data_IF_701818747459
#
_entry.id   IF_701818747459
#
_cell.length_a   1.000
_cell.length_b   1.000
_cell.length_c   1.000
_cell.angle_alpha   90.00
_cell.angle_beta   90.00
_cell.angle_gamma   90.00
#
_symmetry.space_group_name_H-M   'P 1'
#
loop_
_entity.id
_entity.type
_entity.pdbx_description
1 polymer ?
#
# COMPACT_ATOMS: atom_id res chain seq x y z
N UNK A 1 -41.62 6.92 -46.47
CA UNK A 1 -41.13 5.72 -46.28
C UNK A 1 -39.72 5.97 -46.23
N UNK A 2 -39.41 5.17 -45.46
CA UNK A 2 -37.57 5.12 -44.66
C UNK A 2 -37.17 6.47 -43.79
N UNK A 3 -38.17 7.00 -43.24
CA UNK A 3 -37.27 7.60 -42.12
C UNK A 3 -36.85 6.68 -40.65
N UNK A 4 -36.69 5.65 -40.91
CA UNK A 4 -36.73 4.63 -39.81
C UNK A 4 -35.29 5.19 -39.18
N UNK A 5 -35.29 5.55 -37.93
CA UNK A 5 -34.54 4.62 -36.83
C UNK A 5 -33.27 4.63 -36.69
N UNK A 6 -32.55 6.02 -36.43
CA UNK A 6 -31.21 5.73 -36.26
C UNK A 6 -30.68 6.68 -35.50
N UNK A 7 -31.03 6.99 -34.43
CA UNK A 7 -30.52 7.90 -33.42
C UNK A 7 -30.82 7.97 -32.13
N UNK A 8 -30.92 6.33 -31.67
CA UNK A 8 -31.79 5.95 -30.18
C UNK A 8 -30.61 4.99 -29.54
N UNK A 9 -29.31 4.69 -30.10
CA UNK A 9 -28.53 3.42 -29.98
C UNK A 9 -27.11 4.46 -29.28
N UNK A 10 -27.12 5.46 -28.72
CA UNK A 10 -26.03 5.99 -28.07
C UNK A 10 -26.31 4.93 -26.34
N UNK A 11 -25.33 3.70 -26.83
CA UNK A 11 -24.74 3.03 -26.10
C UNK A 11 -24.36 3.62 -24.41
N UNK A 12 -25.32 3.57 -23.69
CA UNK A 12 -25.29 3.60 -22.47
C UNK A 12 -24.13 2.29 -22.17
N UNK A 13 -22.77 2.92 -22.03
CA UNK A 13 -21.61 1.96 -21.50
C UNK A 13 -21.56 2.37 -20.35
N UNK A 14 -22.78 1.98 -19.47
CA UNK A 14 -21.83 2.52 -18.02
C UNK A 14 -20.62 1.69 -18.23
N UNK A 15 -19.83 2.15 -17.89
CA UNK A 15 -18.14 1.67 -17.21
C UNK A 15 -18.58 0.92 -15.77
N UNK A 16 -18.69 -0.20 -15.73
CA UNK A 16 -18.68 -1.00 -14.77
C UNK A 16 -17.31 -0.63 -13.94
N UNK A 17 -16.65 0.52 -13.31
CA UNK A 17 -16.04 0.80 -12.35
C UNK A 17 -15.78 0.08 -11.13
N UNK A 18 -15.09 -1.44 -11.40
CA UNK A 18 -14.67 -2.48 -10.57
C UNK A 18 -14.08 -1.35 -9.39
N UNK A 19 -14.68 -0.96 -8.55
CA UNK A 19 -13.97 -0.58 -7.26
C UNK A 19 -13.59 -1.79 -6.64
N UNK A 20 -12.00 -2.11 -6.71
CA UNK A 20 -11.28 -3.23 -6.18
C UNK A 20 -11.11 -2.74 -4.43
N UNK A 21 -11.72 -2.97 -3.57
CA UNK A 21 -11.26 -2.89 -2.35
C UNK A 21 -9.72 -3.67 -2.00
N UNK A 22 -8.98 -2.81 -0.93
CA UNK A 22 -8.18 -3.37 -0.62
C UNK A 22 -7.58 -4.34 -0.01
N UNK A 23 -7.29 -5.29 -0.13
CA UNK A 23 -7.52 -6.88 0.49
C UNK A 23 -6.93 -6.90 1.67
N UNK A 24 -7.03 -7.62 2.98
CA UNK A 24 -6.00 -8.06 4.05
C UNK A 24 -5.94 -6.57 4.86
N UNK A 25 -6.80 -5.34 4.07
CA UNK A 25 -7.00 -4.03 5.56
C UNK A 25 -7.52 -4.23 6.95
N UNK A 26 -7.85 -5.35 7.05
CA UNK A 26 -8.50 -5.59 8.65
C UNK A 26 -7.65 -6.90 8.97
N UNK A 27 -6.65 -7.10 8.42
CA UNK A 27 -5.31 -8.20 8.62
C UNK A 27 -4.37 -7.97 9.02
N UNK A 28 -3.45 -8.51 10.03
CA UNK A 28 -1.81 -8.04 10.05
C UNK A 28 -1.00 -9.35 10.90
N UNK A 29 -0.03 -9.09 10.85
CA UNK A 29 1.18 -10.47 10.90
C UNK A 29 2.04 -9.69 12.50
N UNK A 30 2.09 -10.74 13.23
CA UNK A 30 2.71 -9.67 14.26
C UNK A 30 3.52 -10.82 15.34
N UNK A 31 4.49 -10.78 15.73
CA UNK A 31 5.46 -11.50 16.55
C UNK A 31 4.40 -11.64 17.64
N UNK A 32 4.25 -13.35 17.99
CA UNK A 32 3.44 -13.73 19.46
C UNK A 32 5.11 -14.28 20.15
N UNK A 33 5.32 -14.01 21.84
CA UNK A 33 6.23 -14.67 22.21
C UNK A 33 5.94 -16.20 23.06
N UNK A 34 4.62 -16.13 23.15
CA UNK A 34 4.47 -17.20 23.29
C UNK A 34 2.54 -17.30 23.16
N UNK A 35 2.01 -18.54 23.42
CA UNK A 35 0.16 -18.72 22.74
C UNK A 35 -0.27 -18.33 24.33
N UNK A 36 0.58 -17.80 25.44
CA UNK A 36 -0.48 -17.44 26.74
C UNK A 36 -1.11 -17.05 26.46
N UNK A 37 -2.19 -16.72 27.41
CA UNK A 37 -3.36 -15.58 27.02
C UNK A 37 -2.88 -14.06 27.37
N UNK A 38 -1.96 -13.60 28.03
CA UNK A 38 -1.00 -12.58 28.33
C UNK A 38 -0.78 -12.12 26.90
N UNK A 39 0.42 -12.37 26.72
CA UNK A 39 1.14 -12.75 25.12
C UNK A 39 0.23 -12.63 23.80
N UNK A 40 -0.85 -13.14 23.84
CA UNK A 40 -1.86 -13.10 22.87
C UNK A 40 -2.80 -12.03 22.79
N UNK A 41 -3.31 -11.20 24.40
CA UNK A 41 -3.81 -10.21 24.23
C UNK A 41 -2.57 -9.40 23.98
N UNK A 42 -1.44 -9.18 23.98
CA UNK A 42 -0.33 -8.19 23.16
C UNK A 42 -0.38 -8.41 22.07
N UNK A 43 0.06 -9.15 21.33
CA UNK A 43 -0.45 -9.60 20.23
C UNK A 43 -1.47 -9.16 19.27
N UNK A 44 -2.56 -9.18 19.98
CA UNK A 44 -3.90 -8.30 19.40
C UNK A 44 -3.75 -7.29 19.53
N UNK A 45 -3.48 -7.11 20.28
CA UNK A 45 -3.16 -5.27 20.63
C UNK A 45 -2.47 -4.68 19.58
N UNK A 46 -1.18 -4.72 19.20
CA UNK A 46 0.07 -4.99 18.22
C UNK A 46 -0.94 -4.56 16.70
N UNK A 47 -1.39 -5.84 16.64
CA UNK A 47 -2.53 -6.21 15.89
C UNK A 47 -2.57 -5.17 15.15
N UNK A 48 -4.14 -4.70 16.07
CA UNK A 48 -5.26 -3.99 16.24
C UNK A 48 -4.55 -2.47 16.28
N UNK A 49 -3.52 -1.94 16.67
CA UNK A 49 -2.44 -1.04 16.04
C UNK A 49 -2.43 -0.65 15.00
N UNK A 50 -1.31 -1.77 14.51
CA UNK A 50 -1.02 -1.84 12.82
C UNK A 50 -2.35 -2.22 11.81
N UNK A 51 -3.34 -2.61 11.80
CA UNK A 51 -4.86 -2.18 10.97
C UNK A 51 -5.42 -0.83 11.44
N UNK A 52 -5.30 -0.30 12.65
CA UNK A 52 -5.79 1.15 12.37
C UNK A 52 -4.74 2.15 11.93
N UNK A 53 -3.35 2.07 12.07
CA UNK A 53 -2.62 2.85 11.28
C UNK A 53 -2.90 2.99 10.02
N UNK A 54 -3.51 1.45 9.16
CA UNK A 54 -4.16 2.18 7.79
C UNK A 54 -4.79 2.47 7.60
N UNK A 55 -6.00 2.78 8.37
CA UNK A 55 -7.10 3.55 8.62
C UNK A 55 -6.84 5.72 8.51
N UNK A 56 -6.00 5.25 9.74
CA UNK A 56 -6.09 6.91 10.06
C UNK A 56 -4.47 7.79 9.64
N UNK A 57 -4.22 8.86 9.43
CA UNK A 57 -3.26 9.39 9.31
C UNK A 57 -1.75 9.28 9.80
N UNK A 58 -2.44 9.59 11.55
CA UNK A 58 -1.78 10.17 12.23
C UNK A 58 -1.74 9.17 13.95
N UNK A 59 -0.45 8.69 14.67
CA UNK A 59 -1.24 7.71 15.82
C UNK A 59 -2.29 8.94 16.82
N UNK A 60 -3.24 9.57 16.34
CA UNK A 60 -3.88 10.35 16.90
C UNK A 60 -5.02 9.45 17.50
N UNK A 61 -5.40 8.53 16.88
CA UNK A 61 -6.23 7.02 17.56
C UNK A 61 -5.91 6.66 18.77
N UNK A 62 -4.68 6.45 18.76
CA UNK A 62 -4.12 6.24 20.40
C UNK A 62 -4.56 6.83 21.56
N UNK A 63 -4.88 8.31 20.84
CA UNK A 63 -5.30 9.34 21.96
C UNK A 63 -6.53 9.43 21.90
N UNK A 64 -7.38 8.93 21.48
CA UNK A 64 -8.65 8.93 20.98
C UNK A 64 -9.53 7.82 22.16
N UNK A 65 -9.99 8.07 22.64
CA UNK A 65 -11.08 7.41 23.90
C UNK A 65 -11.73 6.12 23.34
N UNK A 66 -12.05 6.12 22.23
CA UNK A 66 -13.19 4.92 21.77
C UNK A 66 -11.57 4.13 21.10
N UNK A 67 -10.97 4.58 20.37
CA UNK A 67 -10.18 3.81 20.00
C UNK A 67 -9.27 3.35 20.88
N UNK A 68 -8.97 3.70 22.02
CA UNK A 68 -7.75 3.54 23.09
C UNK A 68 -8.50 2.40 23.95
N UNK A 69 -9.96 2.23 23.95
CA UNK A 69 -10.55 1.37 24.88
C UNK A 69 -10.68 0.42 23.72
N UNK A 70 -10.75 0.42 21.99
CA UNK A 70 -10.86 -0.83 21.47
C UNK A 70 -9.44 -1.54 21.58
N UNK A 71 -8.51 -1.03 21.55
CA UNK A 71 -6.41 -1.33 21.70
C UNK A 71 -6.72 -2.33 23.18
N UNK A 72 -7.41 -1.38 24.46
CA UNK A 72 -7.53 -2.67 25.05
C UNK A 72 -8.24 -3.08 25.62
N UNK A 73 -9.06 -3.68 24.45
CA UNK A 73 -10.15 -4.74 24.27
C UNK A 73 -10.06 -5.40 23.06
N UNK A 74 -8.88 -5.62 22.25
CA UNK A 74 -8.63 -6.11 20.96
C UNK A 74 -9.39 -7.45 20.66
N UNK A 75 -9.19 -7.88 21.46
CA UNK A 75 -9.99 -9.27 21.27
C UNK A 75 -11.06 -9.67 20.73
N UNK A 76 -12.29 -8.89 20.93
CA UNK A 76 -13.28 -8.49 20.86
C UNK A 76 -13.88 -8.04 19.40
N UNK A 77 -13.47 -7.82 18.72
CA UNK A 77 -13.12 -7.30 17.45
C UNK A 77 -12.21 -8.29 16.70
N UNK A 78 -11.56 -10.03 17.05
CA UNK A 78 -11.23 -10.29 16.50
C UNK A 78 -12.46 -11.24 15.51
N UNK A 79 -12.08 -11.18 14.21
CA UNK A 79 -12.72 -12.64 13.60
C UNK A 79 -12.17 -14.15 13.59
N UNK A 80 -10.67 -13.98 13.07
CA UNK A 80 -10.16 -15.26 13.48
C UNK A 80 -8.82 -14.58 13.54
N UNK A 81 -8.03 -15.87 14.23
CA UNK A 81 -6.27 -15.86 14.18
C UNK A 81 -5.58 -16.75 14.04
N UNK A 82 -4.51 -17.10 13.64
CA UNK A 82 -3.56 -18.21 13.23
C UNK A 82 -2.59 -18.04 13.73
N UNK A 83 -1.56 -18.62 14.19
CA UNK A 83 -0.14 -19.32 14.31
C UNK A 83 0.07 -19.59 13.23
N UNK A 84 1.18 -19.06 12.74
CA UNK A 84 2.16 -19.38 11.56
C UNK A 84 3.72 -19.74 11.80
N UNK A 85 4.16 -20.83 11.72
CA UNK A 85 5.85 -21.26 11.91
C UNK A 85 6.66 -20.82 11.02
N UNK A 86 7.43 -19.88 11.23
CA UNK A 86 8.62 -19.60 10.39
C UNK A 86 9.73 -20.72 10.27
N UNK A 87 9.85 -21.40 9.57
CA UNK A 87 10.98 -22.07 9.66
C UNK A 87 12.61 -21.36 9.52
N UNK A 88 13.17 -21.62 10.85
CA UNK A 88 14.19 -20.62 11.42
C UNK A 88 15.10 -21.69 11.66
N UNK A 89 16.21 -21.51 11.36
CA UNK A 89 17.56 -22.04 10.92
C UNK A 89 17.89 -22.50 12.89
N UNK A 90 17.94 -23.96 13.37
CA UNK A 90 18.68 -24.49 14.69
C UNK A 90 19.38 -23.30 15.31
N UNK A 91 18.91 -22.24 16.13
CA UNK A 91 19.49 -21.58 17.50
C UNK A 91 18.69 -21.13 18.14
N UNK A 92 17.90 -20.21 18.10
CA UNK A 92 16.50 -19.33 18.55
C UNK A 92 15.23 -20.23 18.51
N UNK A 93 14.50 -20.17 19.64
CA UNK A 93 12.69 -20.96 19.64
C UNK A 93 12.28 -19.96 18.52
N UNK A 94 11.46 -20.83 17.33
CA UNK A 94 10.91 -20.08 16.59
C UNK A 94 10.39 -18.96 16.89
N UNK A 95 10.11 -17.70 16.36
CA UNK A 95 9.22 -16.79 16.81
C UNK A 95 7.59 -16.90 16.16
N UNK A 96 6.68 -17.36 16.77
CA UNK A 96 5.66 -17.98 16.06
C UNK A 96 4.59 -16.43 15.59
N UNK A 97 4.88 -16.34 14.36
CA UNK A 97 3.69 -14.81 13.83
C UNK A 97 2.33 -15.80 14.59
N UNK A 98 1.70 -14.39 14.75
CA UNK A 98 0.03 -14.50 14.66
C UNK A 98 -0.56 -13.78 13.84
N UNK A 99 -1.17 -14.50 13.03
CA UNK A 99 -2.01 -13.25 11.88
C UNK A 99 -3.29 -13.51 12.23
N UNK A 100 -3.70 -12.24 12.36
CA UNK A 100 -4.99 -12.06 12.87
C UNK A 100 -5.32 -11.24 11.51
N UNK A 101 -7.21 -11.48 11.72
CA UNK A 101 -7.79 -11.09 10.76
C UNK A 101 -8.94 -10.80 11.69
N UNK A 102 -9.51 -8.98 12.08
CA UNK A 102 -10.65 -7.96 12.52
C UNK A 102 -11.81 -8.55 12.18
N UNK A 103 -13.01 -8.46 12.39
CA UNK A 103 -14.13 -8.08 12.03
C UNK A 103 -14.41 -7.27 10.93
N UNK A 104 -14.59 -7.05 9.89
CA UNK A 104 -14.81 -5.85 9.20
C UNK A 104 -15.89 -5.12 9.39
N UNK A 105 -17.65 -5.06 9.69
CA UNK A 105 -18.25 -4.36 10.10
C UNK A 105 -18.14 -4.17 11.90
N UNK A 106 -17.62 -4.91 12.60
CA UNK A 106 -17.59 -4.26 13.80
C UNK A 106 -16.56 -3.40 13.97
N UNK A 107 -15.14 -3.55 13.47
CA UNK A 107 -14.14 -2.46 13.71
C UNK A 107 -14.34 -1.28 12.44
N UNK A 108 -15.43 -1.32 11.51
CA UNK A 108 -15.39 -0.18 10.46
C UNK A 108 -16.90 0.49 11.12
N UNK A 109 -17.54 0.22 12.08
CA UNK A 109 -18.17 0.93 13.33
C UNK A 109 -18.04 1.68 14.13
N UNK A 110 -16.98 0.67 14.65
CA UNK A 110 -16.11 1.66 15.84
C UNK A 110 -15.60 2.76 15.46
N UNK A 111 -14.76 2.74 14.18
CA UNK A 111 -13.76 3.65 13.51
C UNK A 111 -14.34 4.94 13.29
N UNK A 112 -15.86 4.62 12.43
CA UNK A 112 -16.89 5.81 12.66
C UNK A 112 -17.45 6.53 13.60
N UNK A 113 -17.32 5.79 14.77
CA UNK A 113 -17.98 6.66 16.00
C UNK A 113 -17.14 6.92 16.29
N UNK A 114 -15.89 7.13 15.91
CA UNK A 114 -14.17 7.95 16.61
C UNK A 114 -13.90 8.93 16.64
N UNK A 115 -15.42 9.44 15.34
CA UNK A 115 -15.30 10.74 14.66
C UNK A 115 -13.78 11.15 14.10
N UNK A 116 -12.95 10.53 13.85
CA UNK A 116 -11.81 10.38 13.11
C UNK A 116 -11.84 10.78 11.83
N UNK A 117 -11.43 11.36 10.73
CA UNK A 117 -11.13 11.25 9.81
C UNK A 117 -10.40 9.58 8.86
N UNK A 118 -11.18 8.99 8.27
CA UNK A 118 -10.87 7.92 7.79
C UNK A 118 -10.75 7.74 6.23
N UNK A 119 -9.78 6.98 5.95
CA UNK A 119 -9.61 6.52 4.35
C UNK A 119 -9.70 5.42 4.48
N UNK A 120 -11.51 4.81 3.82
CA UNK A 120 -12.30 3.75 3.04
C UNK A 120 -11.07 2.73 2.69
N UNK A 121 -11.55 1.50 2.56
CA UNK A 121 -11.31 0.37 1.92
C UNK A 121 -11.14 0.64 0.44
N UNK A 122 -12.02 1.33 -0.17
CA UNK A 122 -12.16 1.70 -1.53
C UNK A 122 -10.90 2.82 -1.78
N UNK A 123 -9.71 2.17 -2.43
CA UNK A 123 -8.77 3.05 -2.63
C UNK A 123 -8.22 2.72 -4.49
N UNK A 124 -8.10 4.22 -4.77
CA UNK A 124 -7.57 3.96 -6.05
C UNK A 124 -6.34 3.85 -6.11
N UNK A 125 -5.83 3.25 -7.58
CA UNK A 125 -4.54 2.23 -7.45
C UNK A 125 -3.41 3.71 -7.62
N UNK A 126 -2.50 3.15 -7.41
CA UNK A 126 -0.84 4.10 -7.55
C UNK A 126 0.16 3.39 -8.49
N UNK A 127 -0.06 4.38 -9.63
CA UNK A 127 1.28 3.50 -10.67
C UNK A 127 2.36 3.55 -10.35
N UNK A 128 2.89 2.41 -10.45
CA UNK A 128 4.57 3.01 -10.09
C UNK A 128 5.76 2.58 -10.98
N UNK A 129 6.12 3.63 -11.42
CA UNK A 129 7.28 3.78 -12.69
C UNK A 129 8.16 3.13 -11.47
N UNK A 130 9.01 2.32 -11.17
CA UNK A 130 10.15 2.25 -10.55
C UNK A 130 11.48 1.78 -11.34
N UNK A 131 12.90 2.52 -11.02
CA UNK A 131 14.37 2.16 -11.67
C UNK A 131 15.21 1.54 -10.62
N UNK A 132 15.58 0.28 -10.65
CA UNK A 132 16.41 -0.15 -9.96
C UNK A 132 17.96 0.27 -10.01
N UNK A 133 18.34 0.43 -9.20
CA UNK A 133 20.49 0.73 -9.53
C UNK A 133 21.08 -0.03 -8.59
N UNK A 134 21.54 -1.23 -9.49
CA UNK A 134 22.63 -2.22 -8.88
C UNK A 134 23.92 -1.86 -9.63
N UNK A 135 25.18 -1.45 -8.86
CA UNK A 135 26.31 -0.89 -9.33
C UNK A 135 26.28 -0.28 -10.55
N UNK A 136 26.78 -0.56 -11.68
CA UNK A 136 26.54 0.43 -13.00
C UNK A 136 25.36 0.46 -13.72
N UNK A 137 24.68 -0.64 -13.30
CA UNK A 137 23.73 -0.73 -14.24
C UNK A 137 22.50 -0.12 -13.53
N UNK A 138 21.63 0.80 -14.34
CA UNK A 138 20.28 1.39 -14.04
C UNK A 138 19.69 0.54 -15.27
N UNK A 139 18.30 0.03 -14.63
CA UNK A 139 17.27 -1.00 -15.32
C UNK A 139 15.52 -0.42 -14.85
N UNK A 140 14.28 -0.52 -15.21
CA UNK A 140 13.04 -0.64 -14.78
C UNK A 140 12.97 -1.90 -13.94
N UNK A 141 12.19 -1.64 -12.85
CA UNK A 141 11.68 -2.38 -12.40
C UNK A 141 10.94 -4.00 -13.64
N UNK A 142 11.75 -5.34 -13.17
CA UNK A 142 11.05 -6.36 -13.93
C UNK A 142 10.43 -7.21 -12.75
N UNK A 143 9.11 -7.33 -12.86
CA UNK A 143 8.36 -7.69 -11.71
C UNK A 143 8.60 -9.38 -11.89
N UNK A 144 8.75 -10.05 -13.03
CA UNK A 144 9.05 -11.22 -12.89
C UNK A 144 10.45 -11.88 -12.36
N UNK A 145 11.44 -10.73 -12.70
CA UNK A 145 12.51 -11.04 -12.64
C UNK A 145 13.23 -11.04 -11.52
N UNK A 146 12.76 -9.32 -10.75
CA UNK A 146 13.35 -8.69 -9.64
C UNK A 146 12.35 -9.35 -8.32
N UNK A 147 12.37 -10.87 -8.29
CA UNK A 147 11.37 -11.55 -7.15
C UNK A 147 11.59 -11.15 -6.21
N UNK A 148 12.70 -10.36 -5.60
CA UNK A 148 13.21 -9.74 -3.72
C UNK A 148 12.33 -8.55 -3.81
N UNK A 149 12.32 -8.17 -5.04
CA UNK A 149 11.73 -6.51 -4.75
C UNK A 149 10.19 -6.68 -4.99
N UNK A 150 9.81 -7.10 -5.83
CA UNK A 150 8.14 -7.63 -5.87
C UNK A 150 7.64 -8.04 -4.42
N UNK A 151 7.96 -9.11 -4.05
CA UNK A 151 7.21 -9.63 -2.67
C UNK A 151 7.51 -8.08 -1.78
N UNK A 152 8.69 -7.50 -1.78
CA UNK A 152 9.09 -6.42 -0.91
C UNK A 152 7.93 -5.23 -0.79
N UNK A 153 7.87 -4.93 -2.40
CA UNK A 153 6.73 -4.14 -2.66
C UNK A 153 5.08 -4.58 -2.31
N UNK A 154 4.76 -5.91 -2.57
CA UNK A 154 3.49 -6.62 -2.15
C UNK A 154 3.41 -6.50 -0.49
N UNK A 155 4.12 -6.91 0.43
CA UNK A 155 4.25 -6.54 1.55
C UNK A 155 3.85 -5.10 1.96
N UNK A 156 5.08 -4.33 1.35
CA UNK A 156 4.72 -2.84 1.63
C UNK A 156 3.51 -2.16 1.15
N UNK A 157 2.68 -2.85 -0.04
CA UNK A 157 1.26 -2.30 -0.71
C UNK A 157 0.18 -3.09 0.71
N UNK A 158 0.36 -4.22 1.41
CA UNK A 158 -0.63 -4.59 2.32
C UNK A 158 -0.48 -4.00 3.44
N UNK A 159 1.16 -3.92 3.76
CA UNK A 159 0.85 -2.55 5.38
C UNK A 159 0.38 -1.81 5.07
N UNK A 160 0.77 -1.10 4.25
CA UNK A 160 0.02 0.83 3.96
C UNK A 160 -1.15 0.68 3.44
N UNK A 161 -1.66 -0.20 2.84
CA UNK A 161 -3.31 -0.16 2.24
C UNK A 161 -2.78 0.66 0.94
N UNK A 162 -1.83 0.63 0.32
CA UNK A 162 -1.57 0.99 -1.14
C UNK A 162 -1.22 0.37 -2.41
N UNK A 163 -2.50 0.28 -2.98
CA UNK A 163 -2.83 -0.93 -4.03
C UNK A 163 -1.45 -0.25 -4.87
N UNK A 164 -0.93 -1.08 -5.67
CA UNK A 164 -0.09 -0.66 -6.68
C UNK A 164 -0.43 -1.06 -8.20
N UNK A 165 -0.17 -0.15 -9.22
CA UNK A 165 -0.18 -0.65 -10.43
C UNK A 165 0.95 -0.77 -11.03
N UNK A 166 1.63 -1.46 -12.02
CA UNK A 166 2.59 -1.53 -12.44
C UNK A 166 2.78 -1.43 -14.33
N UNK A 167 3.49 -0.98 -14.90
CA UNK A 167 3.30 -0.70 -16.38
C UNK A 167 3.52 -2.00 -16.70
N UNK A 168 3.19 -1.40 -17.49
CA UNK A 168 3.25 -3.15 -18.68
C UNK A 168 4.91 -3.48 -19.36
N UNK A 169 5.47 -2.36 -20.27
CA UNK A 169 6.62 -2.66 -19.97
C UNK A 169 6.30 -2.99 -21.66
N UNK A 170 5.42 -2.98 -22.46
CA UNK A 170 5.40 -3.14 -23.50
C UNK A 170 6.06 -2.52 -24.85
N UNK A 171 6.19 -2.98 -25.93
CA UNK A 171 7.08 -2.12 -26.99
C UNK A 171 7.07 -0.56 -26.61
N UNK A 172 5.34 -0.36 -26.83
CA UNK A 172 5.02 0.97 -27.41
C UNK A 172 5.67 1.76 -25.58
N UNK A 173 5.76 1.30 -24.93
CA UNK A 173 6.32 1.85 -23.83
C UNK A 173 7.73 2.04 -23.70
N UNK A 174 8.45 0.67 -24.21
CA UNK A 174 9.99 0.53 -23.73
C UNK A 174 10.40 1.83 -25.11
N UNK A 175 9.65 1.99 -26.31
CA UNK A 175 9.95 3.35 -27.23
C UNK A 175 9.76 4.80 -26.24
N UNK A 176 9.07 4.70 -25.58
CA UNK A 176 8.28 5.87 -25.37
C UNK A 176 9.07 6.47 -23.78
N UNK A 177 9.63 5.71 -23.18
CA UNK A 177 10.06 6.21 -21.72
C UNK A 177 11.33 5.46 -21.86
N UNK A 178 12.40 6.32 -20.99
CA UNK A 178 14.10 6.14 -20.37
C UNK A 178 13.67 6.07 -18.90
N UNK A 179 14.81 5.28 -18.48
CA UNK A 179 14.81 4.97 -17.13
C UNK A 179 15.32 6.86 -16.67
N UNK A 180 15.99 8.14 -17.22
CA UNK A 180 16.21 9.15 -16.78
C UNK A 180 14.86 9.83 -16.63
N UNK A 181 13.89 9.86 -18.02
CA UNK A 181 12.22 10.03 -17.91
C UNK A 181 11.83 9.81 -16.75
N UNK A 182 11.52 8.68 -16.03
CA UNK A 182 11.36 8.93 -14.77
C UNK A 182 11.89 9.33 -13.52
N UNK A 183 13.43 9.64 -13.49
CA UNK A 183 13.85 10.05 -12.72
C UNK A 183 13.83 11.48 -12.61
N UNK A 184 13.40 12.39 -14.00
CA UNK A 184 13.46 13.57 -14.03
C UNK A 184 12.88 13.99 -12.83
N UNK A 185 13.05 15.76 -12.89
CA UNK A 185 12.73 16.42 -12.16
C UNK A 185 11.07 17.35 -12.53
N UNK A 186 11.01 16.72 -13.47
CA UNK A 186 10.01 17.04 -14.48
C UNK A 186 9.16 15.67 -14.90
N UNK A 187 9.04 15.00 -14.93
CA UNK A 187 8.36 13.42 -15.37
C UNK A 187 7.79 13.56 -16.24
N UNK A 188 7.09 14.67 -17.40
CA UNK A 188 5.92 14.85 -18.68
C UNK A 188 6.22 14.02 -18.71
N UNK A 189 6.79 12.83 -19.90
CA UNK A 189 6.74 11.76 -20.43
C UNK A 189 6.78 10.38 -19.65
N UNK A 190 6.44 10.43 -18.11
CA UNK A 190 6.06 9.49 -17.23
C UNK A 190 4.60 9.36 -16.87
N UNK A 191 3.90 10.94 -17.04
CA UNK A 191 2.87 11.18 -17.07
C UNK A 191 2.26 10.90 -18.20
N UNK A 192 2.33 11.46 -18.92
CA UNK A 192 1.90 11.08 -20.40
C UNK A 192 1.80 9.56 -20.75
N UNK A 193 2.80 8.73 -20.46
CA UNK A 193 2.31 7.32 -20.88
C UNK A 193 1.91 6.80 -19.54
N UNK A 194 1.50 6.92 -18.89
CA UNK A 194 0.80 6.71 -17.15
C UNK A 194 -0.95 7.25 -17.84
N UNK A 195 -0.89 7.68 -18.77
CA UNK A 195 -2.76 8.11 -19.39
C UNK A 195 -3.46 6.80 -19.39
N UNK A 196 -2.73 5.84 -20.22
CA UNK A 196 -3.36 5.25 -20.59
C UNK A 196 -3.89 4.23 -19.22
N UNK A 197 -3.47 4.22 -18.06
CA UNK A 197 -3.76 3.74 -16.96
C UNK A 197 -5.30 4.26 -15.85
N UNK A 198 -5.26 5.50 -16.13
CA UNK A 198 -6.54 5.72 -15.53
C UNK A 198 -6.48 6.28 -14.37
N UNK A 199 -4.93 6.27 -14.03
CA UNK A 199 -4.96 6.09 -12.53
C UNK A 199 -4.73 7.88 -11.84
N UNK A 200 -4.99 8.48 -10.62
CA UNK A 200 -5.07 9.75 -10.28
C UNK A 200 -3.58 9.43 -9.68
N UNK A 201 -2.85 9.27 -9.49
CA UNK A 201 -1.72 9.13 -8.59
C UNK A 201 -0.58 8.27 -9.27
N UNK A 202 0.49 9.09 -9.79
CA UNK A 202 1.54 7.95 -10.30
C UNK A 202 2.80 8.88 -9.53
N UNK A 203 3.49 6.86 -8.59
CA UNK A 203 4.70 7.41 -8.37
C UNK A 203 6.02 6.67 -9.26
N UNK A 204 6.72 7.93 -8.86
CA UNK A 204 8.03 7.52 -9.61
C UNK A 204 9.21 7.58 -8.57
N UNK A 205 10.30 5.95 -8.76
CA UNK A 205 11.22 5.96 -7.73
C UNK A 205 12.92 5.21 -8.45
N UNK A 206 13.66 5.60 -7.43
CA UNK A 206 15.46 4.81 -7.78
C UNK A 206 15.41 4.20 -6.61
N UNK A 207 15.67 2.76 -6.50
CA UNK A 207 15.34 1.87 -5.92
C UNK A 207 17.72 1.58 -5.98
N UNK A 208 18.02 1.73 -4.85
CA UNK A 208 19.22 1.81 -4.91
C UNK A 208 20.05 0.75 -3.86
N UNK A 209 20.91 -0.29 -4.68
CA UNK A 209 21.65 -1.20 -3.45
C UNK A 209 22.68 -1.24 -3.53
N UNK A 210 23.11 -1.03 -2.10
CA UNK A 210 24.23 -1.17 -1.32
C UNK A 210 25.10 -1.98 -1.13
N UNK A 211 26.08 -2.15 -0.46
CA UNK A 211 26.54 -3.33 -0.03
C UNK A 211 25.27 -4.29 0.76
N UNK A 212 24.89 -3.51 1.60
CA UNK A 212 24.16 -4.71 3.00
C UNK A 212 22.92 -3.56 2.94
N UNK A 213 22.51 -2.52 2.25
CA UNK A 213 21.34 -1.64 2.42
C UNK A 213 20.89 -1.25 1.21
N UNK A 214 19.70 -1.03 1.06
CA UNK A 214 18.66 -0.38 -0.06
C UNK A 214 18.52 1.09 0.15
N UNK A 215 18.81 2.03 -0.77
CA UNK A 215 18.62 3.44 -0.29
C UNK A 215 17.31 3.89 -1.19
N UNK A 216 16.46 4.49 -1.58
CA UNK A 216 15.54 4.88 -2.44
C UNK A 216 14.96 6.56 -2.03
N UNK A 217 14.42 6.85 -3.41
CA UNK A 217 14.43 8.31 -4.12
C UNK A 217 13.39 8.09 -4.54
N UNK A 218 12.26 8.74 -4.27
CA UNK A 218 10.75 9.03 -4.62
C UNK A 218 10.49 10.77 -5.32
N UNK A 219 9.03 10.13 -6.32
CA UNK A 219 8.44 11.32 -6.26
C UNK A 219 6.80 11.03 -6.58
N UNK A 220 6.32 11.38 -6.02
CA UNK A 220 4.80 11.34 -5.91
C UNK A 220 4.04 12.17 -6.77
N UNK A 221 2.97 12.26 -8.08
CA UNK A 221 3.08 12.86 -8.82
C UNK A 221 0.62 12.47 -8.83
N UNK A 222 -0.14 13.60 -7.69
CA UNK A 222 -1.21 13.40 -7.88
C UNK A 222 -1.91 14.53 -8.05
N UNK A 223 -2.57 14.58 -9.15
CA UNK A 223 -3.00 16.26 -9.57
C UNK A 223 -2.60 17.52 -9.83
N UNK A 224 -1.94 18.13 -8.80
CA UNK A 224 -1.57 19.49 -9.00
C UNK A 224 -0.25 19.21 -8.24
N UNK A 225 0.28 18.47 -7.60
CA UNK A 225 0.79 18.08 -6.26
C UNK A 225 1.97 16.99 -6.79
N UNK A 226 3.18 17.78 -6.39
CA UNK A 226 4.39 17.17 -6.73
C UNK A 226 5.20 17.20 -5.26
N UNK A 227 5.34 15.76 -4.35
CA UNK A 227 6.05 15.41 -3.18
C UNK A 227 7.29 14.63 -3.54
N UNK A 228 8.37 14.80 -3.02
CA UNK A 228 9.20 13.97 -3.18
C UNK A 228 10.25 14.16 -2.01
N UNK A 229 10.72 12.55 -1.65
CA UNK A 229 11.36 12.49 -0.42
C UNK A 229 12.39 11.49 -1.05
N UNK A 230 13.38 11.28 0.21
CA UNK A 230 14.03 9.89 0.00
C UNK A 230 13.92 8.94 1.49
N UNK A 231 13.87 7.52 1.03
CA UNK A 231 14.22 7.00 2.47
C UNK A 231 15.81 6.36 2.65
N UNK A 232 16.14 6.51 4.24
CA UNK A 232 17.69 6.06 4.10
C UNK A 232 17.95 4.97 3.94
N UNK A 233 19.28 4.06 3.89
CA UNK A 233 19.65 3.36 3.49
C UNK A 233 19.07 2.48 5.23
N UNK A 234 18.36 0.84 4.30
CA UNK A 234 17.78 -0.21 5.25
C UNK A 234 17.73 -1.56 4.68
N UNK A 235 16.97 -2.10 5.04
CA UNK A 235 16.73 -3.55 4.93
C UNK A 235 15.55 -3.32 3.63
N UNK A 236 15.28 -3.90 2.26
CA UNK A 236 14.75 -3.79 0.98
C UNK A 236 13.07 -3.71 1.68
N UNK A 237 12.91 -4.10 2.25
CA UNK A 237 11.46 -4.50 3.01
C UNK A 237 10.89 -3.54 3.66
N UNK A 238 11.92 -2.89 4.84
CA UNK A 238 11.38 -1.83 5.63
C UNK A 238 11.49 -0.68 5.03
N UNK A 239 13.04 -0.85 4.00
CA UNK A 239 12.69 0.72 2.91
C UNK A 239 11.39 0.88 2.09
N UNK A 240 11.11 0.12 1.39
CA UNK A 240 9.88 -0.09 0.82
C UNK A 240 8.32 0.36 1.57
N UNK A 241 8.27 -0.42 2.37
CA UNK A 241 7.50 -0.07 3.30
C UNK A 241 7.50 1.35 3.80
N UNK A 242 8.26 1.82 4.70
CA UNK A 242 8.40 3.32 4.95
C UNK A 242 8.36 4.28 3.51
N UNK A 243 8.97 3.56 2.55
CA UNK A 243 8.18 4.91 1.20
C UNK A 243 7.23 4.85 0.71
N UNK A 244 6.39 3.60 1.03
CA UNK A 244 4.81 3.66 0.79
C UNK A 244 3.87 4.22 1.88
N UNK A 245 4.86 4.13 3.24
CA UNK A 245 3.89 4.90 3.67
C UNK A 245 3.99 6.38 4.00
N UNK A 246 4.84 7.13 3.22
CA UNK A 246 4.78 8.33 2.42
C UNK A 246 3.76 8.86 1.82
N UNK A 247 3.66 8.06 0.50
CA UNK A 247 2.50 7.64 0.03
C UNK A 247 1.46 7.74 0.35
N UNK A 248 1.04 6.94 1.62
CA UNK A 248 -0.17 6.58 2.45
C UNK A 248 -0.63 8.17 3.32
N UNK A 249 0.34 8.82 3.64
CA UNK A 249 0.15 10.28 4.30
C UNK A 249 -0.23 11.47 3.13
N UNK A 250 0.20 11.20 1.64
CA UNK A 250 -0.32 12.21 1.18
C UNK A 250 -1.19 11.93 0.98
N UNK A 251 -1.62 10.48 0.16
CA UNK A 251 -3.02 10.72 -0.21
C UNK A 251 -4.26 10.78 0.85
N UNK A 252 -4.18 9.93 1.90
CA UNK A 252 -4.92 10.63 2.83
C UNK A 252 -5.35 11.59 2.90
N UNK A 253 -4.70 12.91 2.57
CA UNK A 253 -4.83 14.34 3.09
C UNK A 253 -6.16 14.76 1.66
N UNK A 254 -6.11 13.41 0.39
CA UNK A 254 -7.26 13.85 -0.39
C UNK A 254 -8.23 13.07 -0.08
N UNK A 255 -8.49 11.88 0.47
CA UNK A 255 -9.31 10.59 0.50
C UNK A 255 -9.68 10.65 1.71
N UNK A 256 -9.27 11.08 2.51
CA UNK A 256 -10.07 11.07 3.68
C UNK A 256 -10.96 11.83 4.14
N UNK A 257 -12.03 10.72 4.60
CA UNK A 257 -13.41 11.43 5.24
C UNK A 257 -13.78 11.62 6.31
N UNK A 258 -14.16 12.73 7.16
CA UNK A 258 -15.29 12.30 8.29
C UNK A 258 -16.40 11.67 7.90
N UNK A 259 -16.54 10.73 9.15
CA UNK A 259 -17.39 9.60 8.68
C UNK A 259 -19.15 10.98 9.03
#
# INVERSE_FOLDING_TARGET
MHTRFLLLCCLFMTQSISATEVEGLFTADVTARSQSLADRNGALNEALQLVFSRFFITNDFVQNPVLKAALGNAASYVGQYQYLQLAGDTATQPADIMRVTFNKNSLTALMRTSGLALWGAKREKTLLWLAIEQGTKEAFLDIAQDTEIAEALQHAESSNGIPLLFPLMDLEEKQAISVMDILSTKPDKALAASERYGVKAVLSGKLVKRRTCWRSEWALHVNNMDERWATPCGKLKANLTSALQTVYQYLSVFYAQKP
#
